data_IF_481458433124
#
_entry.id   IF_481458433124
#
_cell.length_a   1.000
_cell.length_b   1.000
_cell.length_c   1.000
_cell.angle_alpha   90.00
_cell.angle_beta   90.00
_cell.angle_gamma   90.00
#
_symmetry.space_group_name_H-M   'P 1'
#
loop_
_entity.id
_entity.type
_entity.pdbx_description
1 polymer ?
#
# COMPACT_ATOMS: atom_id res chain seq x y z
N UNK A 1 8.94 -7.74 15.51
CA UNK A 1 8.75 -6.92 14.65
C UNK A 1 7.24 -6.72 14.17
N UNK A 2 6.36 -7.35 14.22
CA UNK A 2 5.12 -7.24 13.45
C UNK A 2 4.14 -5.97 14.69
N UNK A 3 4.58 -5.82 15.70
CA UNK A 3 3.36 -5.52 16.58
C UNK A 3 3.46 -4.27 16.06
N UNK A 4 4.69 -3.39 16.15
CA UNK A 4 4.74 -2.13 15.56
C UNK A 4 4.04 -1.41 14.52
N UNK A 5 4.30 -2.10 13.18
CA UNK A 5 3.80 -1.74 12.16
C UNK A 5 2.27 -2.32 12.28
N UNK A 6 1.89 -3.41 12.77
CA UNK A 6 0.50 -3.81 12.74
C UNK A 6 -0.40 -2.20 13.56
N UNK A 7 0.46 -1.98 14.52
CA UNK A 7 -0.37 -1.37 15.70
C UNK A 7 -0.67 0.26 14.81
N UNK A 8 0.41 0.35 14.16
CA UNK A 8 0.52 2.00 13.43
C UNK A 8 -0.52 1.79 12.42
N UNK A 9 -0.79 0.71 11.62
CA UNK A 9 -1.75 0.67 10.37
C UNK A 9 -2.98 1.02 11.11
N UNK A 10 -3.36 0.16 12.26
CA UNK A 10 -4.60 -0.11 13.14
C UNK A 10 -5.14 1.43 13.31
N UNK A 11 -3.74 1.76 13.78
CA UNK A 11 -4.28 3.76 14.08
C UNK A 11 -4.81 4.32 13.31
N UNK A 12 -3.80 4.51 11.95
CA UNK A 12 -4.40 5.03 10.76
C UNK A 12 -5.73 4.62 9.71
N UNK A 13 -5.74 3.39 10.54
CA UNK A 13 -6.73 3.23 9.76
C UNK A 13 -8.33 3.97 10.62
N UNK A 14 -7.86 3.13 11.69
CA UNK A 14 -9.16 4.12 12.68
C UNK A 14 -9.50 5.32 12.59
N UNK A 15 -8.28 6.07 12.48
CA UNK A 15 -8.42 7.80 11.99
C UNK A 15 -9.38 8.23 10.72
N UNK A 16 -9.38 6.89 9.84
CA UNK A 16 -10.25 7.15 8.80
C UNK A 16 -11.35 6.51 8.74
N UNK A 17 -11.57 5.28 9.28
CA UNK A 17 -12.68 4.84 9.37
C UNK A 17 -13.12 4.27 11.25
N UNK A 18 -13.61 5.33 11.76
CA UNK A 18 -13.63 5.25 13.20
C UNK A 18 -14.21 3.53 13.95
N UNK A 19 -15.52 3.35 13.20
CA UNK A 19 -16.35 2.41 13.50
C UNK A 19 -15.54 0.93 12.93
N UNK A 20 -14.14 0.78 12.80
CA UNK A 20 -13.54 -0.70 11.29
C UNK A 20 -13.47 -1.49 13.00
N UNK A 21 -14.45 -2.71 12.92
CA UNK A 21 -14.23 -3.69 13.27
C UNK A 21 -13.34 -4.92 13.11
N UNK A 22 -12.51 -5.25 14.04
CA UNK A 22 -11.19 -6.11 14.05
C UNK A 22 -11.17 -7.10 14.83
N UNK A 23 -11.50 -8.02 14.59
CA UNK A 23 -12.43 -9.05 15.51
C UNK A 23 -11.20 -9.90 16.72
N UNK A 24 -10.10 -9.03 16.32
CA UNK A 24 -8.66 -9.44 17.17
C UNK A 24 -7.29 -9.77 16.88
N UNK A 25 -6.71 -10.52 17.57
CA UNK A 25 -5.33 -10.45 16.96
C UNK A 25 -5.09 -11.19 15.60
N UNK A 26 -5.66 -12.17 15.11
CA UNK A 26 -5.36 -13.25 13.94
C UNK A 26 -5.46 -11.47 13.11
N UNK A 27 -6.71 -10.86 12.93
CA UNK A 27 -6.93 -9.90 11.59
C UNK A 27 -6.13 -8.83 12.16
N UNK A 28 -5.68 -8.47 13.10
CA UNK A 28 -4.43 -7.81 13.08
C UNK A 28 -3.22 -7.71 12.58
N UNK A 29 -2.80 -9.17 12.96
CA UNK A 29 -1.83 -9.75 11.68
C UNK A 29 -2.28 -10.04 10.47
N UNK A 30 -3.09 -10.36 10.03
CA UNK A 30 -3.54 -10.48 8.84
C UNK A 30 -3.30 -8.58 8.03
N UNK A 31 -3.58 -7.77 8.41
CA UNK A 31 -3.54 -6.41 8.00
C UNK A 31 -2.29 -5.84 8.00
N UNK A 32 -1.42 -6.48 9.02
CA UNK A 32 -0.02 -5.92 8.78
C UNK A 32 0.49 -6.70 7.83
N UNK A 33 0.29 -8.15 7.72
CA UNK A 33 1.14 -8.48 6.54
C UNK A 33 0.57 -7.94 5.19
N UNK A 34 -0.74 -7.99 5.21
CA UNK A 34 -1.51 -6.95 3.87
C UNK A 34 -0.75 -5.56 3.68
N UNK A 35 -0.19 -5.08 4.50
CA UNK A 35 0.50 -3.67 4.01
C UNK A 35 1.82 -3.90 4.09
N UNK A 36 2.98 -4.77 4.79
CA UNK A 36 4.19 -5.39 4.39
C UNK A 36 3.87 -5.94 3.01
N UNK A 37 3.22 -6.79 2.52
CA UNK A 37 2.75 -7.51 0.85
C UNK A 37 2.65 -6.27 0.47
N UNK A 38 1.90 -5.20 0.22
CA UNK A 38 1.30 -3.67 -0.30
C UNK A 38 2.85 -2.92 -0.30
N UNK A 39 3.31 -2.63 0.82
CA UNK A 39 4.78 -2.14 0.50
C UNK A 39 5.90 -2.63 -0.12
N UNK A 40 6.32 -3.83 -0.06
CA UNK A 40 6.88 -4.68 -0.61
C UNK A 40 6.70 -4.33 -2.79
N UNK A 41 5.38 -4.89 -3.37
CA UNK A 41 5.16 -4.47 -4.27
C UNK A 41 5.08 -3.41 -4.90
N UNK A 42 5.26 -2.50 -4.00
CA UNK A 42 5.15 -0.62 -4.35
C UNK A 42 7.06 -0.74 -4.46
N UNK A 43 7.65 -0.91 -3.49
CA UNK A 43 9.48 -1.12 -3.88
C UNK A 43 9.89 -1.87 -4.77
N UNK A 44 9.33 -3.20 -5.26
CA UNK A 44 9.79 -3.68 -6.50
C UNK A 44 9.03 -3.08 -7.65
N UNK A 45 8.24 -2.10 -7.78
CA UNK A 45 8.22 -1.27 -8.79
C UNK A 45 8.78 -0.12 -9.15
N UNK A 46 8.96 0.71 -7.97
CA UNK A 46 10.04 1.45 -7.71
C UNK A 46 11.28 1.25 -8.45
N UNK A 47 11.84 -0.31 -7.98
CA UNK A 47 13.00 -0.87 -8.92
C UNK A 47 12.84 -0.65 -9.99
N UNK A 48 11.62 -1.14 -10.83
CA UNK A 48 11.61 -1.60 -12.25
C UNK A 48 12.03 -0.06 -12.85
N UNK A 49 11.02 1.09 -12.13
CA UNK A 49 11.72 2.35 -12.56
C UNK A 49 12.95 2.66 -12.16
N UNK A 50 13.72 2.84 -11.36
CA UNK A 50 15.01 3.23 -11.44
C UNK A 50 15.77 2.56 -12.37
N UNK A 51 15.28 1.28 -12.57
CA UNK A 51 16.35 -0.12 -13.28
C UNK A 51 16.07 1.08 -14.91
N UNK A 52 14.94 1.22 -15.12
CA UNK A 52 14.26 1.87 -16.41
C UNK A 52 15.11 3.08 -17.01
N UNK A 53 14.96 3.98 -15.54
CA UNK A 53 15.91 4.91 -15.63
C UNK A 53 17.51 5.12 -15.42
N UNK A 54 18.03 3.99 -15.04
CA UNK A 54 19.39 3.84 -15.09
C UNK A 54 20.27 4.72 -13.88
N UNK A 55 19.39 4.90 -12.85
CA UNK A 55 19.34 5.61 -11.61
C UNK A 55 19.70 4.22 -10.53
N UNK A 56 20.61 4.56 -9.81
CA UNK A 56 21.14 3.92 -8.44
C UNK A 56 20.49 4.20 -7.09
N UNK A 57 19.33 5.23 -7.48
CA UNK A 57 18.61 5.90 -6.67
C UNK A 57 16.85 5.70 -6.85
N UNK A 58 16.10 5.40 -5.37
CA UNK A 58 14.61 5.85 -6.13
C UNK A 58 14.02 7.01 -5.31
N UNK A 59 13.70 7.59 -6.54
CA UNK A 59 13.27 8.88 -6.53
C UNK A 59 11.70 9.25 -6.09
N UNK A 60 10.96 9.85 -5.77
CA UNK A 60 9.35 10.40 -5.26
C UNK A 60 8.95 10.09 -6.35
N UNK A 61 9.36 10.54 -7.62
CA UNK A 61 8.81 10.28 -9.01
C UNK A 61 8.49 8.82 -9.36
N UNK A 62 9.71 7.96 -9.16
CA UNK A 62 9.76 6.29 -9.05
C UNK A 62 8.79 5.57 -8.52
N UNK A 63 8.14 6.29 -7.16
CA UNK A 63 6.90 6.53 -6.03
C UNK A 63 5.60 6.42 -6.61
N UNK A 64 5.53 7.20 -7.56
CA UNK A 64 4.48 8.13 -7.59
C UNK A 64 4.06 6.99 -9.00
N UNK A 65 4.61 6.78 -10.13
CA UNK A 65 4.58 5.77 -11.06
C UNK A 65 4.30 4.50 -10.44
N UNK A 66 5.23 4.02 -9.27
CA UNK A 66 4.72 2.50 -8.37
C UNK A 66 3.71 2.42 -8.00
N UNK A 67 2.78 3.72 -7.58
CA UNK A 67 1.59 3.72 -6.88
C UNK A 67 0.15 3.79 -8.09
N UNK A 68 1.05 4.57 -9.23
CA UNK A 68 0.11 4.61 -10.15
C UNK A 68 -0.32 3.24 -11.45
N UNK A 69 0.89 2.65 -11.12
CA UNK A 69 0.63 1.11 -11.66
C UNK A 69 0.27 0.73 -11.35
N UNK A 70 0.61 0.41 -9.74
CA UNK A 70 -0.05 -0.70 -9.05
C UNK A 70 -1.65 -0.09 -8.53
N UNK A 71 -2.15 1.23 -8.37
CA UNK A 71 -3.31 1.11 -8.03
C UNK A 71 -4.24 2.42 -8.93
N UNK A 72 -3.55 2.44 -9.93
CA UNK A 72 -4.39 3.36 -10.46
C UNK A 72 -5.42 3.20 -11.34
N UNK A 73 -5.85 1.85 -11.54
CA UNK A 73 -6.90 1.13 -11.78
C UNK A 73 -8.34 1.52 -10.91
N UNK A 74 -8.43 1.66 -9.96
CA UNK A 74 -9.19 1.16 -8.88
C UNK A 74 -10.40 2.36 -9.25
N UNK A 75 -10.27 3.42 -10.30
CA UNK A 75 -11.08 4.67 -10.40
C UNK A 75 -11.61 4.43 -11.66
N UNK A 76 -11.48 3.28 -12.53
CA UNK A 76 -12.18 3.46 -13.81
C UNK A 76 -13.27 2.57 -14.21
N UNK A 77 -13.19 1.56 -12.96
CA UNK A 77 -15.06 0.88 -13.09
C UNK A 77 -16.00 1.49 -12.82
N UNK A 78 -15.97 2.72 -11.72
CA UNK A 78 -16.93 3.40 -11.35
C UNK A 78 -18.17 4.38 -12.49
N UNK A 79 -17.68 4.78 -13.42
CA UNK A 79 -18.47 5.29 -14.36
C UNK A 79 -18.48 4.48 -15.96
N UNK A 80 -19.30 3.61 -15.31
CA UNK A 80 -19.52 2.17 -16.64
C UNK A 80 -21.23 2.67 -16.94
N UNK A 81 -22.18 3.39 -15.98
CA UNK A 81 -23.34 3.01 -15.39
C UNK A 81 -24.02 3.89 -16.90
N UNK A 82 -24.20 4.00 -17.80
CA UNK A 82 -25.74 4.52 -18.63
C UNK A 82 -26.06 3.42 -18.97
#
# INVERSE_FOLDING_TARGET
MHESVSKYVLEELRAQVPKISIRGEPESILLACLYQELLSRVMEECKRFADRDSTKHITPEHLDEAVEALLGDIDRESDGGA
#
